data_IF_201320361406
#
_entry.id   IF_201320361406
#
_cell.length_a   1.000
_cell.length_b   1.000
_cell.length_c   1.000
_cell.angle_alpha   90.00
_cell.angle_beta   90.00
_cell.angle_gamma   90.00
#
_symmetry.space_group_name_H-M   'P 1'
#
loop_
_entity.id
_entity.type
_entity.pdbx_description
1 polymer ?
#
# COMPACT_ATOMS: atom_id res chain seq x y z
N UNK A 1 6.25 10.34 -1.52
CA UNK A 1 7.50 10.91 -0.98
C UNK A 1 8.08 11.24 0.27
N UNK A 2 9.27 10.06 1.06
CA UNK A 2 9.21 10.39 2.05
C UNK A 2 9.71 11.63 2.67
N UNK A 3 9.39 12.35 3.89
CA UNK A 3 10.25 13.65 4.38
C UNK A 3 11.57 12.73 5.31
N UNK A 4 12.96 12.98 5.13
CA UNK A 4 14.02 12.68 5.74
C UNK A 4 14.15 12.92 7.40
N UNK A 5 14.52 11.85 7.98
CA UNK A 5 14.43 11.48 9.54
C UNK A 5 13.09 11.97 10.06
N UNK A 6 11.76 11.58 9.37
CA UNK A 6 10.80 11.68 10.19
C UNK A 6 9.72 10.52 9.39
N UNK A 7 8.69 10.08 9.92
CA UNK A 7 7.51 9.34 10.05
C UNK A 7 8.18 7.73 11.04
N UNK A 8 7.20 7.20 11.49
CA UNK A 8 6.76 5.65 12.01
C UNK A 8 7.58 4.41 11.57
N UNK A 9 8.62 4.82 11.08
CA UNK A 9 9.22 3.40 10.26
C UNK A 9 10.68 3.14 10.64
N UNK A 10 10.85 2.04 10.69
CA UNK A 10 11.86 1.39 10.99
C UNK A 10 13.31 1.56 10.14
N UNK A 11 13.84 2.53 9.24
CA UNK A 11 14.54 2.77 8.45
C UNK A 11 15.54 1.73 7.62
N UNK A 12 16.34 0.66 9.26
CA UNK A 12 17.51 0.08 9.09
C UNK A 12 17.29 -1.22 8.99
N UNK A 13 15.27 -1.50 9.05
CA UNK A 13 14.72 -3.02 7.99
C UNK A 13 14.32 -2.83 7.18
N UNK A 14 14.27 -2.86 5.87
CA UNK A 14 13.53 -2.84 4.39
C UNK A 14 13.04 -4.30 4.18
N UNK A 15 12.05 -4.00 4.01
CA UNK A 15 10.92 -4.92 3.53
C UNK A 15 10.38 -5.37 2.21
N UNK A 16 10.82 -6.19 1.69
CA UNK A 16 10.43 -6.62 -0.06
C UNK A 16 8.74 -7.08 -0.27
N UNK A 17 8.10 -6.31 -0.94
CA UNK A 17 6.95 -6.92 -1.58
C UNK A 17 6.69 -6.46 -2.88
N UNK A 18 5.78 -7.59 -3.54
CA UNK A 18 4.91 -7.48 -5.04
C UNK A 18 4.08 -6.59 -5.24
N UNK A 19 3.73 -6.10 -5.99
CA UNK A 19 2.87 -5.12 -6.11
C UNK A 19 1.96 -4.98 -7.58
N UNK A 20 0.84 -5.81 -8.18
CA UNK A 20 0.98 -5.55 -9.44
C UNK A 20 2.09 -6.01 -10.68
N UNK A 21 2.56 -7.05 -9.85
CA UNK A 21 3.79 -8.21 -10.54
C UNK A 21 5.04 -7.22 -10.54
N UNK A 22 5.01 -6.11 -10.13
CA UNK A 22 6.45 -5.20 -9.90
C UNK A 22 7.06 -5.36 -8.26
N UNK A 23 8.27 -5.46 -7.96
CA UNK A 23 8.68 -5.51 -6.66
C UNK A 23 9.06 -4.36 -6.07
N UNK A 24 8.75 -3.64 -5.29
CA UNK A 24 8.79 -2.87 -4.08
C UNK A 24 9.35 -2.71 -2.90
N UNK A 25 10.16 -1.55 -2.13
CA UNK A 25 10.24 -1.81 -0.88
C UNK A 25 10.07 -0.96 0.06
N UNK A 26 9.80 -1.14 1.22
CA UNK A 26 9.31 -0.57 2.02
C UNK A 26 10.24 -0.62 3.44
N UNK A 27 9.75 -0.54 4.62
CA UNK A 27 10.61 -0.57 5.61
C UNK A 27 9.27 -0.90 7.25
N UNK A 28 9.78 -1.92 8.02
CA UNK A 28 9.20 -2.15 9.03
C UNK A 28 8.67 -0.86 9.70
N UNK A 29 6.89 -0.71 10.13
CA UNK A 29 6.12 -0.40 10.28
C UNK A 29 5.44 0.61 9.17
N UNK A 30 5.74 0.39 7.74
CA UNK A 30 4.67 1.24 7.11
C UNK A 30 3.75 0.19 6.94
N UNK A 31 2.57 0.92 6.46
CA UNK A 31 1.68 0.12 5.70
C UNK A 31 1.57 0.15 4.29
N UNK A 32 0.93 -1.12 3.48
CA UNK A 32 1.48 -0.91 2.00
C UNK A 32 0.78 0.32 0.74
N UNK A 33 -0.23 0.80 1.84
CA UNK A 33 -0.44 2.35 1.69
C UNK A 33 0.85 2.97 1.30
N UNK A 34 1.45 3.42 2.59
CA UNK A 34 2.54 4.46 2.78
C UNK A 34 3.79 3.77 2.09
N UNK A 35 4.12 3.02 1.96
CA UNK A 35 5.03 1.95 1.37
C UNK A 35 5.12 2.01 -0.31
N UNK A 36 3.60 2.36 -0.56
CA UNK A 36 3.77 2.61 -2.56
C UNK A 36 3.72 4.05 -2.36
N UNK A 37 3.02 4.79 -1.68
CA UNK A 37 3.28 6.06 -2.17
C UNK A 37 4.38 6.51 -1.74
N UNK A 38 5.59 5.92 -0.93
CA UNK A 38 6.93 6.53 -1.15
C UNK A 38 7.50 6.00 -2.06
N UNK A 39 7.14 5.08 -2.95
CA UNK A 39 7.57 4.32 -4.09
C UNK A 39 6.80 5.05 -5.89
N UNK A 40 6.13 6.41 -5.17
CA UNK A 40 5.44 6.97 -6.23
C UNK A 40 4.54 6.27 -6.77
N UNK A 41 3.58 5.25 -6.14
CA UNK A 41 2.94 4.65 -6.69
C UNK A 41 1.79 5.47 -6.27
N UNK A 42 0.81 6.05 -7.08
CA UNK A 42 -0.11 7.08 -6.70
C UNK A 42 -1.89 5.72 -7.49
N UNK A 43 -1.61 5.59 -8.53
CA UNK A 43 -2.83 4.44 -9.25
C UNK A 43 -2.70 3.28 -8.14
N UNK A 44 -3.61 2.74 -7.68
CA UNK A 44 -3.73 1.67 -6.83
C UNK A 44 -5.24 1.05 -7.39
N UNK A 45 -6.01 1.47 -8.05
CA UNK A 45 -7.07 0.56 -8.25
C UNK A 45 -8.28 1.91 -9.44
N UNK A 46 -8.99 1.27 -10.20
CA UNK A 46 -9.94 2.17 -10.96
C UNK A 46 -11.13 1.69 -9.78
N UNK A 47 -12.27 2.95 -9.83
CA UNK A 47 -13.71 2.49 -9.50
C UNK A 47 -14.39 1.87 -10.22
N UNK A 48 -15.21 0.65 -9.50
CA UNK A 48 -16.23 -0.15 -9.73
C UNK A 48 -16.83 0.73 -11.38
N UNK A 49 -17.46 1.51 -10.91
CA UNK A 49 -18.50 1.72 -11.85
C UNK A 49 -18.37 2.75 -12.88
N UNK A 50 -17.63 3.38 -12.92
CA UNK A 50 -16.23 4.77 -14.11
C UNK A 50 -15.32 4.39 -14.15
N UNK A 51 -14.18 3.58 -14.08
CA UNK A 51 -13.29 2.94 -14.32
C UNK A 51 -12.23 4.39 -13.97
N UNK A 52 -12.52 5.02 -13.35
CA UNK A 52 -12.24 6.67 -13.35
C UNK A 52 -10.06 5.78 -12.28
N UNK A 53 -9.27 6.86 -12.76
CA UNK A 53 -8.45 6.07 -11.89
C UNK A 53 -8.57 6.82 -10.03
N UNK A 54 -7.49 5.54 -9.17
CA UNK A 54 -7.68 5.58 -7.97
C UNK A 54 -6.77 5.58 -7.22
N UNK A 55 -6.39 6.27 -6.11
CA UNK A 55 -5.41 6.00 -5.24
C UNK A 55 -5.62 6.15 -4.20
N UNK A 56 -5.33 5.95 -2.58
CA UNK A 56 -5.04 6.10 -1.56
C UNK A 56 -5.60 7.22 -1.22
N UNK A 57 -7.01 7.26 -0.86
CA UNK A 57 -7.22 8.40 -0.33
C UNK A 57 -7.24 8.73 1.27
N UNK A 58 -7.12 8.15 2.24
CA UNK A 58 -7.07 8.08 3.92
C UNK A 58 -5.88 7.42 4.14
N UNK A 59 -6.13 7.15 5.43
CA UNK A 59 -4.54 6.69 6.32
C UNK A 59 -4.96 5.67 7.13
N UNK A 60 -6.23 4.84 7.22
CA UNK A 60 -7.02 4.03 8.61
C UNK A 60 -8.20 3.03 7.64
N UNK A 61 -9.16 3.24 8.63
CA UNK A 61 -9.87 2.05 8.16
C UNK A 61 -10.94 2.54 7.47
N UNK A 62 -11.37 3.93 7.46
CA UNK A 62 -12.37 4.42 6.44
C UNK A 62 -11.82 4.67 4.74
N UNK A 63 -10.52 4.17 4.51
CA UNK A 63 -9.73 4.06 3.42
C UNK A 63 -10.78 3.22 2.41
N UNK A 64 -11.66 4.20 1.22
CA UNK A 64 -12.87 3.84 0.30
C UNK A 64 -12.27 3.20 -0.99
N UNK A 65 -11.15 3.39 -1.55
CA UNK A 65 -10.22 3.19 -3.03
C UNK A 65 -9.31 2.01 -2.69
N UNK A 66 -8.26 2.52 -1.87
CA UNK A 66 -6.92 1.17 -1.94
C UNK A 66 -7.35 0.11 -1.59
N UNK A 67 -7.94 -0.58 -1.96
CA UNK A 67 -8.75 -2.15 -1.46
C UNK A 67 -7.26 -3.09 -2.58
N UNK A 68 -7.11 -4.33 -2.14
CA UNK A 68 -5.94 -5.15 -2.40
C UNK A 68 -6.36 -6.49 -1.97
N UNK A 69 -5.41 -7.26 -2.80
CA UNK A 69 -6.08 -8.54 -2.46
C UNK A 69 -4.22 -8.75 -1.80
N UNK A 70 -4.77 -9.57 -0.32
CA UNK A 70 -3.39 -10.08 -0.28
C UNK A 70 -2.98 -11.47 -0.06
N UNK A 71 -1.69 -11.60 -0.87
CA UNK A 71 -1.18 -13.29 -1.37
C UNK A 71 -0.26 -13.36 -0.28
N UNK A 72 -0.74 -14.19 0.36
CA UNK A 72 0.59 -14.88 1.60
C UNK A 72 0.42 -16.71 1.22
N UNK A 73 2.07 -16.76 1.58
CA UNK A 73 2.31 -18.22 1.60
C UNK A 73 0.96 -19.43 1.19
N UNK A 74 0.21 -19.42 2.10
CA UNK A 74 -1.31 -20.60 1.90
C UNK A 74 -2.65 -19.94 2.37
N UNK A 75 -2.63 -18.43 2.09
CA UNK A 75 -3.91 -18.19 1.88
C UNK A 75 -3.94 -16.45 1.07
N UNK A 76 -5.25 -16.30 0.38
CA UNK A 76 -5.16 -15.16 -0.38
C UNK A 76 -6.38 -14.35 0.23
N UNK A 77 -6.28 -13.37 1.09
CA UNK A 77 -7.40 -12.01 1.73
C UNK A 77 -7.80 -11.47 0.06
N UNK A 78 -9.09 -11.17 0.01
CA UNK A 78 -9.52 -10.31 -0.96
C UNK A 78 -10.01 -9.09 -0.07
N UNK A 79 -10.36 -7.58 -0.36
CA UNK A 79 -10.69 -6.35 0.08
C UNK A 79 -10.02 -5.98 1.16
N UNK A 80 -8.71 -6.64 1.22
CA UNK A 80 -7.99 -5.72 2.52
C UNK A 80 -7.76 -4.38 2.10
N UNK A 81 -7.70 -3.22 3.23
CA UNK A 81 -7.18 -1.98 3.00
C UNK A 81 -5.96 -1.70 2.96
N UNK A 82 -5.04 -1.05 1.52
CA UNK A 82 -3.71 -0.93 1.60
C UNK A 82 -3.16 -0.19 2.77
N UNK A 83 -4.12 0.94 3.47
CA UNK A 83 -3.86 1.24 4.71
C UNK A 83 -4.20 0.70 6.41
N UNK A 84 -4.46 -0.48 6.25
CA UNK A 84 -4.62 -1.12 7.27
C UNK A 84 -3.83 -2.43 7.03
N UNK A 85 -2.71 -2.64 6.33
CA UNK A 85 -2.08 -3.71 5.73
C UNK A 85 -0.77 -3.71 6.29
N UNK A 86 0.21 -3.93 6.73
CA UNK A 86 1.71 -4.02 7.92
C UNK A 86 2.45 -4.70 6.83
#
# INVERSE_FOLDING_TARGET
MRIDGKGLVDRTKPVRFRFDGKDYAGYKGDTLASALLANDVRLVGRSFKYHRPRGVLTAGSEEPNALVEVVGPSNQTPNVRATMQE
#
